data_IF_994989508898
#
_entry.id   IF_994989508898
#
_cell.length_a   1.000
_cell.length_b   1.000
_cell.length_c   1.000
_cell.angle_alpha   90.00
_cell.angle_beta   90.00
_cell.angle_gamma   90.00
#
_symmetry.space_group_name_H-M   'P 1'
#
loop_
_entity.id
_entity.type
_entity.pdbx_description
1 polymer ?
#
# COMPACT_ATOMS: atom_id res chain seq x y z
N UNK A 1 -13.00 -3.65 45.15
CA UNK A 1 -13.71 -4.50 44.15
C UNK A 1 -14.14 -3.77 43.54
N UNK A 2 -14.24 -3.58 42.01
CA UNK A 2 -15.01 -2.69 41.22
C UNK A 2 -16.43 -3.58 41.04
N UNK A 3 -17.55 -3.32 41.94
CA UNK A 3 -18.49 -3.49 41.11
C UNK A 3 -19.12 -3.31 39.90
N UNK A 4 -19.38 -4.46 38.98
CA UNK A 4 -19.60 -4.01 37.41
C UNK A 4 -21.45 -3.68 37.51
N UNK A 5 -21.31 -2.48 37.65
CA UNK A 5 -22.80 -2.02 37.56
C UNK A 5 -23.52 -2.64 36.13
N UNK A 6 -24.59 -3.62 36.84
CA UNK A 6 -25.34 -4.35 35.34
C UNK A 6 -26.73 -3.81 35.75
N UNK A 7 -27.23 -3.02 34.53
CA UNK A 7 -28.36 -2.32 34.35
C UNK A 7 -29.48 -3.31 34.57
N UNK A 8 -31.21 -2.96 34.82
CA UNK A 8 -31.70 -3.87 35.16
C UNK A 8 -32.36 -4.78 33.99
N UNK A 9 -32.02 -5.95 33.85
CA UNK A 9 -32.38 -7.15 32.94
C UNK A 9 -33.54 -7.51 32.41
N UNK A 10 -33.71 -6.63 31.17
CA UNK A 10 -35.34 -6.89 30.81
C UNK A 10 -35.12 -8.21 30.23
N UNK A 11 -36.14 -8.94 30.47
CA UNK A 11 -35.99 -10.79 30.21
C UNK A 11 -35.82 -11.26 28.99
N UNK A 12 -36.23 -10.78 27.67
CA UNK A 12 -36.67 -10.61 26.64
C UNK A 12 -35.36 -10.17 25.79
N UNK A 13 -34.16 -9.32 26.34
CA UNK A 13 -33.86 -8.75 25.23
C UNK A 13 -32.93 -9.89 24.87
N UNK A 14 -32.30 -10.48 23.76
CA UNK A 14 -30.95 -11.16 23.25
C UNK A 14 -29.93 -10.88 23.42
N UNK A 15 -29.22 -11.78 24.40
CA UNK A 15 -27.85 -11.58 24.89
C UNK A 15 -26.68 -10.92 23.94
N UNK A 16 -26.52 -9.43 24.10
CA UNK A 16 -25.31 -8.66 23.20
C UNK A 16 -25.64 -8.60 22.33
N UNK A 17 -26.98 -7.91 21.73
CA UNK A 17 -27.59 -6.77 21.23
C UNK A 17 -27.49 -5.12 21.53
N UNK A 18 -27.10 -5.09 23.51
CA UNK A 18 -26.79 -4.02 23.97
C UNK A 18 -26.24 -3.03 23.13
N UNK A 19 -24.86 -3.80 22.78
CA UNK A 19 -23.50 -3.15 22.52
C UNK A 19 -23.58 -2.91 20.99
N UNK A 20 -24.42 -3.00 20.48
CA UNK A 20 -25.29 -2.38 19.21
C UNK A 20 -26.42 -1.49 18.94
N UNK A 21 -26.96 -1.44 20.41
CA UNK A 21 -28.35 -0.16 20.68
C UNK A 21 -27.99 1.18 19.73
N UNK A 22 -27.11 1.73 20.06
CA UNK A 22 -26.16 3.00 20.21
C UNK A 22 -25.34 2.60 18.54
N UNK A 23 -26.00 3.90 17.73
CA UNK A 23 -25.31 3.96 16.43
C UNK A 23 -23.86 3.88 16.25
N UNK A 24 -23.87 4.65 17.66
CA UNK A 24 -22.05 5.24 17.49
C UNK A 24 -21.36 3.85 17.90
N UNK A 25 -21.97 3.56 18.67
CA UNK A 25 -21.22 2.13 19.27
C UNK A 25 -21.08 1.35 18.19
N UNK A 26 -22.22 0.40 17.44
CA UNK A 26 -22.02 -0.58 16.43
C UNK A 26 -21.28 0.20 15.32
N UNK A 27 -21.27 1.58 15.00
CA UNK A 27 -20.03 1.83 14.28
C UNK A 27 -18.75 1.87 14.66
N UNK A 28 -18.54 2.06 15.49
CA UNK A 28 -17.07 1.64 16.24
C UNK A 28 -16.69 0.24 16.19
N UNK A 29 -17.76 -0.60 16.69
CA UNK A 29 -17.81 -1.97 16.79
C UNK A 29 -17.23 -2.71 15.07
N UNK A 30 -17.91 -2.38 14.40
CA UNK A 30 -17.73 -2.26 13.23
C UNK A 30 -16.57 -2.11 12.61
N UNK A 31 -16.17 -1.37 12.80
CA UNK A 31 -15.04 -0.86 12.79
C UNK A 31 -13.63 -1.61 12.93
N UNK A 32 -13.35 -1.92 14.51
CA UNK A 32 -13.14 -2.64 15.12
C UNK A 32 -12.97 -3.70 14.55
N UNK A 33 -14.02 -4.55 14.02
CA UNK A 33 -13.86 -5.96 13.50
C UNK A 33 -13.31 -5.97 12.28
N UNK A 34 -13.57 -4.34 11.61
CA UNK A 34 -12.21 -4.32 10.19
C UNK A 34 -10.95 -4.21 10.47
N UNK A 35 -10.69 -3.95 11.59
CA UNK A 35 -9.12 -3.90 12.00
C UNK A 35 -8.52 -5.36 12.34
N UNK A 36 -9.11 -6.21 12.55
CA UNK A 36 -9.14 -7.56 12.88
C UNK A 36 -8.58 -7.16 14.66
N UNK A 37 -9.86 -6.43 15.59
CA UNK A 37 -9.62 -6.17 16.81
C UNK A 37 -10.90 -7.19 16.97
N UNK A 38 -10.43 -8.00 18.50
CA UNK A 38 -11.86 -9.09 18.85
C UNK A 38 -12.86 -8.10 19.46
N UNK A 39 -14.24 -8.23 19.32
CA UNK A 39 -15.51 -7.93 19.96
C UNK A 39 -15.06 -8.65 21.43
N UNK A 40 -15.74 -8.20 22.72
CA UNK A 40 -15.58 -8.17 24.21
C UNK A 40 -16.73 -9.34 24.24
N UNK A 41 -17.89 -9.05 23.66
CA UNK A 41 -18.66 -10.78 23.43
C UNK A 41 -19.62 -10.83 21.82
N UNK A 42 -19.78 -12.25 21.38
CA UNK A 42 -20.45 -12.35 20.25
C UNK A 42 -21.73 -12.36 20.59
N UNK A 43 -22.53 -11.92 19.92
CA UNK A 43 -24.14 -12.07 19.61
C UNK A 43 -24.47 -13.30 19.76
N UNK A 44 -25.49 -13.86 20.29
CA UNK A 44 -25.97 -15.04 20.47
C UNK A 44 -27.31 -15.38 19.56
N UNK A 45 -27.80 -14.67 18.51
CA UNK A 45 -28.69 -14.43 17.71
C UNK A 45 -28.14 -15.33 16.40
N UNK A 46 -28.93 -16.26 15.82
CA UNK A 46 -28.65 -16.83 14.64
C UNK A 46 -28.34 -16.22 13.55
N UNK A 47 -28.77 -15.08 12.95
CA UNK A 47 -28.88 -14.28 12.05
C UNK A 47 -27.65 -13.36 12.00
N UNK A 48 -27.18 -13.17 13.40
CA UNK A 48 -26.23 -12.54 13.45
C UNK A 48 -24.62 -13.04 13.44
N UNK A 49 -24.55 -14.34 13.86
CA UNK A 49 -23.20 -14.82 13.65
C UNK A 49 -23.42 -14.92 12.18
N UNK A 50 -24.06 -15.55 11.49
CA UNK A 50 -23.97 -15.46 9.52
C UNK A 50 -23.76 -14.27 9.23
N UNK A 51 -24.27 -13.26 9.64
CA UNK A 51 -23.69 -11.90 9.50
C UNK A 51 -22.78 -11.35 9.60
N UNK A 52 -22.19 -11.50 11.18
CA UNK A 52 -20.56 -11.30 11.73
C UNK A 52 -18.94 -12.38 10.93
N UNK A 53 -19.70 -13.63 10.43
CA UNK A 53 -18.93 -14.63 9.58
C UNK A 53 -19.03 -14.23 8.16
N UNK A 54 -19.81 -13.53 7.41
CA UNK A 54 -19.56 -12.82 5.79
C UNK A 54 -19.04 -11.51 6.31
N UNK A 55 -18.94 -10.95 7.63
CA UNK A 55 -18.25 -9.54 7.46
C UNK A 55 -16.97 -10.14 7.75
N UNK A 56 -16.71 -11.15 8.65
CA UNK A 56 -15.29 -11.52 9.00
C UNK A 56 -14.51 -11.86 7.65
N UNK A 57 -14.95 -12.77 6.51
CA UNK A 57 -14.46 -12.85 5.23
C UNK A 57 -14.21 -11.78 4.51
N UNK A 58 -15.07 -10.89 4.55
CA UNK A 58 -14.98 -9.77 4.00
C UNK A 58 -14.02 -8.20 4.37
N UNK A 59 -13.59 -8.39 5.80
CA UNK A 59 -12.61 -8.03 6.55
C UNK A 59 -10.89 -8.66 6.16
N UNK A 60 -11.27 -9.90 6.19
CA UNK A 60 -9.68 -10.83 5.41
C UNK A 60 -9.69 -10.68 4.23
N UNK A 61 -10.09 -10.39 3.35
CA UNK A 61 -10.04 -9.87 1.65
C UNK A 61 -9.56 -8.42 1.80
N UNK A 62 -10.03 -7.81 2.33
CA UNK A 62 -10.03 -5.91 2.48
C UNK A 62 -8.42 -6.11 3.10
N UNK A 63 -8.10 -6.52 3.87
CA UNK A 63 -6.62 -6.48 4.81
C UNK A 63 -5.83 -7.31 4.42
N UNK A 64 -6.35 -8.33 3.24
CA UNK A 64 -5.25 -9.05 2.61
C UNK A 64 -4.51 -8.17 1.39
N UNK A 65 -5.62 -7.91 0.70
CA UNK A 65 -5.90 -6.93 -0.85
C UNK A 65 -4.70 -5.70 -0.76
N UNK A 66 -5.21 -4.99 0.70
CA UNK A 66 -4.50 -3.67 0.90
C UNK A 66 -2.53 -3.66 0.97
N UNK A 67 -2.38 -5.23 2.09
CA UNK A 67 -1.00 -5.41 2.47
C UNK A 67 -0.58 -5.80 1.17
N UNK A 68 -0.86 -6.49 0.44
CA UNK A 68 -0.43 -7.40 -0.80
C UNK A 68 -0.65 -6.29 -1.88
N UNK A 69 -1.35 -4.99 -1.77
CA UNK A 69 -1.23 -3.74 -2.82
C UNK A 69 0.32 -2.80 -2.17
N UNK A 70 0.05 -2.48 -0.87
CA UNK A 70 0.63 -2.13 -0.41
C UNK A 70 2.46 -2.83 -0.71
N UNK A 71 2.54 -3.78 -0.54
CA UNK A 71 3.69 -4.50 -0.57
C UNK A 71 4.28 -4.86 -2.12
N UNK A 72 3.35 -5.01 -2.93
CA UNK A 72 3.51 -5.03 -4.57
C UNK A 72 4.49 -3.52 -5.18
N UNK A 73 3.82 -2.26 -4.29
CA UNK A 73 3.80 -0.82 -4.56
C UNK A 73 5.52 -0.45 -4.00
N UNK A 74 5.61 -1.12 -2.77
CA UNK A 74 6.77 -0.85 -2.55
C UNK A 74 8.06 -1.26 -2.62
N UNK A 75 7.93 -3.02 -3.20
CA UNK A 75 8.70 -3.72 -3.61
C UNK A 75 9.21 -3.38 -4.98
N UNK A 76 8.66 -2.60 -6.23
CA UNK A 76 8.79 -1.82 -7.01
C UNK A 76 10.01 -0.82 -7.15
N UNK A 77 11.00 -0.91 -6.59
CA UNK A 77 11.61 0.77 -6.84
C UNK A 77 11.86 1.20 -8.51
N UNK A 78 11.65 2.36 -8.00
CA UNK A 78 11.40 3.23 -9.39
C UNK A 78 12.93 3.03 -10.10
N UNK A 79 12.61 1.76 -11.57
CA UNK A 79 12.90 1.70 -12.69
C UNK A 79 14.39 2.92 -12.64
N UNK A 80 15.17 2.71 -12.13
CA UNK A 80 16.47 3.87 -12.00
C UNK A 80 16.66 4.06 -13.90
N UNK A 81 16.34 4.87 -14.16
CA UNK A 81 16.47 4.76 -15.92
C UNK A 81 17.80 5.22 -16.34
N UNK A 82 18.00 3.45 -16.19
CA UNK A 82 19.52 3.61 -16.67
C UNK A 82 19.65 4.34 -18.28
N UNK A 83 21.06 4.76 -18.26
CA UNK A 83 20.76 5.23 -19.72
C UNK A 83 22.13 4.17 -20.32
N UNK A 84 21.51 3.64 -21.41
CA UNK A 84 22.21 2.28 -21.60
C UNK A 84 22.63 2.30 -23.28
N UNK A 85 22.29 3.63 -23.57
CA UNK A 85 22.93 3.40 -24.95
C UNK A 85 23.78 5.39 -25.43
N UNK A 86 24.46 5.58 -25.71
CA UNK A 86 24.85 6.64 -26.11
C UNK A 86 23.82 7.74 -26.49
N UNK A 87 22.56 7.53 -27.74
CA UNK A 87 21.69 8.17 -27.98
C UNK A 87 20.83 8.96 -26.56
N UNK A 88 20.48 7.91 -25.57
CA UNK A 88 20.23 8.13 -24.48
C UNK A 88 20.65 8.62 -23.26
N UNK A 89 21.93 9.06 -23.64
CA UNK A 89 23.17 9.73 -22.50
C UNK A 89 23.07 11.14 -23.08
N UNK A 90 23.04 11.55 -25.07
CA UNK A 90 23.03 12.96 -25.67
C UNK A 90 21.71 13.45 -25.21
N UNK A 91 20.85 12.95 -25.60
CA UNK A 91 19.35 13.03 -25.30
C UNK A 91 19.58 13.43 -23.68
N UNK A 92 19.63 12.75 -22.56
CA UNK A 92 19.74 13.23 -21.29
C UNK A 92 20.76 14.56 -20.79
N UNK A 93 20.32 15.11 -20.43
CA UNK A 93 20.77 17.08 -20.05
C UNK A 93 21.70 16.34 -18.98
N UNK A 94 22.40 15.56 -18.61
CA UNK A 94 23.75 15.26 -18.12
C UNK A 94 24.78 16.02 -18.76
N UNK A 95 25.35 16.26 -17.94
CA UNK A 95 26.77 16.52 -18.32
C UNK A 95 27.60 15.50 -18.16
N UNK A 96 28.05 15.09 -19.35
CA UNK A 96 28.93 14.14 -19.93
C UNK A 96 30.79 14.63 -20.45
N UNK A 97 31.87 13.75 -20.43
CA UNK A 97 32.93 13.86 -20.96
C UNK A 97 33.97 13.08 -20.67
N UNK A 98 34.80 12.49 -21.22
CA UNK A 98 35.96 11.97 -21.53
C UNK A 98 37.33 12.41 -21.52
N UNK A 99 37.96 11.30 -20.96
CA UNK A 99 39.49 11.38 -20.71
C UNK A 99 40.47 11.15 -21.78
N UNK A 100 41.55 12.09 -22.18
CA UNK A 100 42.41 11.80 -23.07
C UNK A 100 42.34 11.89 -24.57
N UNK A 101 43.88 12.67 -25.35
CA UNK A 101 43.44 13.08 -26.71
C UNK A 101 43.47 11.99 -27.42
N UNK A 102 43.47 11.15 -27.12
CA UNK A 102 43.51 9.71 -28.19
C UNK A 102 41.68 9.49 -28.13
N UNK A 103 41.02 9.94 -27.40
CA UNK A 103 39.89 9.55 -27.10
C UNK A 103 38.95 10.67 -27.62
N UNK A 104 39.67 12.03 -27.54
CA UNK A 104 39.25 12.95 -28.13
C UNK A 104 39.29 13.12 -29.69
N UNK A 105 40.48 12.15 -30.38
CA UNK A 105 40.97 12.09 -31.72
C UNK A 105 39.59 10.84 -32.03
N UNK A 106 39.43 9.88 -31.66
CA UNK A 106 38.53 9.16 -31.92
C UNK A 106 37.31 9.34 -32.10
N UNK A 107 36.61 10.55 -31.73
CA UNK A 107 35.21 10.76 -31.20
C UNK A 107 35.22 11.72 -32.58
N UNK A 108 36.39 12.98 -32.76
CA UNK A 108 36.21 13.73 -33.98
C UNK A 108 37.04 13.06 -35.02
N UNK A 109 37.38 11.95 -35.44
CA UNK A 109 37.42 11.28 -36.36
C UNK A 109 36.11 9.94 -36.79
N UNK A 110 35.20 10.03 -35.96
CA UNK A 110 34.11 9.56 -35.92
C UNK A 110 33.08 9.84 -37.24
N UNK A 111 31.91 9.18 -38.08
CA UNK A 111 31.30 9.95 -39.31
C UNK A 111 29.73 9.58 -38.40
N UNK A 112 29.34 9.28 -37.38
CA UNK A 112 28.00 9.00 -36.53
C UNK A 112 27.52 10.55 -36.19
N UNK A 113 26.73 10.97 -35.84
CA UNK A 113 25.86 12.28 -35.29
C UNK A 113 26.05 12.52 -34.10
N UNK A 114 25.81 11.16 -33.82
CA UNK A 114 25.34 11.31 -32.07
C UNK A 114 26.93 11.21 -31.56
N UNK A 115 28.28 10.54 -32.06
CA UNK A 115 29.35 10.78 -31.46
C UNK A 115 29.89 12.16 -31.47
N UNK A 116 29.81 13.08 -33.20
CA UNK A 116 30.14 14.07 -33.18
C UNK A 116 29.47 15.15 -32.59
N UNK A 117 28.51 15.23 -32.26
CA UNK A 117 27.85 16.12 -30.77
C UNK A 117 28.48 15.68 -29.43
N UNK A 118 29.18 14.34 -29.09
CA UNK A 118 29.36 14.03 -27.92
C UNK A 118 31.07 14.93 -28.25
N UNK A 119 31.53 15.08 -28.80
CA UNK A 119 33.03 15.84 -28.87
C UNK A 119 32.93 16.93 -29.15
N UNK A 120 31.68 18.18 -29.39
CA UNK A 120 31.42 19.16 -29.21
C UNK A 120 31.59 19.72 -27.53
N UNK A 121 31.40 18.80 -26.77
CA UNK A 121 31.02 18.69 -25.83
C UNK A 121 32.28 18.57 -24.83
N UNK A 122 33.62 18.01 -25.29
CA UNK A 122 34.59 17.58 -24.44
C UNK A 122 35.48 18.95 -24.70
#
# INVERSE_FOLDING_TARGET
>A
MKEQYQPPRDKDEPVGLYQFSQPVNSTLYTYSMLLLVSLPKLPSGWSLRMLTGWYWLYCLLLVTSYRASMTAILAKPTPRVRIDTLDELVASKLTYGGWGDLTREFFTSSDDATLEMISENF
#
